data_IF_172670512956
#
_entry.id   IF_172670512956
#
_cell.length_a   1.000
_cell.length_b   1.000
_cell.length_c   1.000
_cell.angle_alpha   90.00
_cell.angle_beta   90.00
_cell.angle_gamma   90.00
#
_symmetry.space_group_name_H-M   'P 1'
#
loop_
_entity.id
_entity.type
_entity.pdbx_description
1 polymer ?
#
# COMPACT_ATOMS: atom_id res chain seq x y z
N UNK A 1 -15.36 12.36 -9.21
CA UNK A 1 -14.11 12.22 -9.51
C UNK A 1 -13.33 11.11 -8.46
N UNK A 2 -12.94 10.17 -9.11
CA UNK A 2 -12.19 8.82 -8.18
C UNK A 2 -10.38 9.10 -8.36
N UNK A 3 -10.58 8.98 -6.86
CA UNK A 3 -8.83 8.99 -6.74
C UNK A 3 -8.47 7.49 -7.31
N UNK A 4 -7.04 7.24 -7.89
CA UNK A 4 -6.27 6.42 -8.70
C UNK A 4 -5.69 5.17 -7.28
N UNK A 5 -6.84 4.15 -8.12
CA UNK A 5 -6.02 3.02 -6.94
C UNK A 5 -5.64 1.90 -7.37
N UNK A 6 -4.90 1.19 -7.02
CA UNK A 6 -4.20 -0.10 -6.82
C UNK A 6 -4.77 -1.26 -6.75
N UNK A 7 -4.84 -2.31 -7.69
CA UNK A 7 -5.37 -3.91 -7.25
C UNK A 7 -3.90 -4.58 -7.29
N UNK A 8 -3.75 -5.78 -6.48
CA UNK A 8 -3.27 -6.57 -6.86
C UNK A 8 -3.26 -7.36 -7.58
N UNK A 9 -2.65 -7.57 -8.87
CA UNK A 9 -2.14 -8.59 -9.66
C UNK A 9 -0.90 -9.18 -10.27
N UNK A 10 -0.80 -10.32 -9.88
CA UNK A 10 0.65 -11.26 -10.08
C UNK A 10 1.02 -11.38 -11.43
N UNK A 11 0.13 -10.56 -12.33
CA UNK A 11 0.39 -10.78 -13.64
C UNK A 11 -0.14 -9.55 -14.29
N UNK A 12 0.11 -8.78 -13.31
CA UNK A 12 0.18 -6.90 -13.50
C UNK A 12 1.32 -5.98 -13.53
N UNK A 13 1.08 -5.11 -13.98
CA UNK A 13 2.81 -4.32 -14.18
C UNK A 13 3.42 -3.73 -12.77
N UNK A 14 4.20 -3.66 -12.90
CA UNK A 14 5.22 -3.17 -11.55
C UNK A 14 4.23 -1.57 -11.42
N UNK A 15 4.36 -1.12 -10.45
CA UNK A 15 3.65 0.20 -9.78
C UNK A 15 4.93 0.74 -9.10
N UNK A 16 5.41 1.40 -9.72
CA UNK A 16 6.53 2.36 -8.90
C UNK A 16 6.15 3.66 -8.02
N UNK A 17 6.46 2.70 -7.01
CA UNK A 17 6.16 4.12 -5.40
C UNK A 17 7.54 4.22 -5.08
N UNK A 18 6.99 4.68 -3.47
CA UNK A 18 7.79 5.41 -2.40
C UNK A 18 7.42 4.64 -1.09
N UNK A 19 8.62 3.53 -0.31
CA UNK A 19 8.34 3.18 0.44
C UNK A 19 8.67 3.97 1.89
N UNK A 20 7.67 4.40 2.69
CA UNK A 20 7.57 5.07 3.93
C UNK A 20 7.59 4.29 5.45
N UNK A 21 8.62 4.41 6.15
CA UNK A 21 8.74 3.73 7.18
C UNK A 21 8.51 5.08 8.46
N UNK A 22 8.13 4.62 9.54
CA UNK A 22 8.30 5.72 10.58
C UNK A 22 7.85 4.78 11.94
N UNK A 23 8.53 4.88 13.07
CA UNK A 23 8.19 4.47 14.27
C UNK A 23 6.45 4.49 14.95
N UNK A 24 6.02 5.64 14.51
CA UNK A 24 4.90 6.29 15.02
C UNK A 24 3.62 5.40 13.44
N UNK A 25 3.72 5.18 12.49
CA UNK A 25 3.01 4.06 11.39
C UNK A 25 2.23 3.29 12.71
N UNK A 26 2.94 2.41 13.96
CA UNK A 26 1.80 1.52 14.49
C UNK A 26 0.77 2.10 15.22
N UNK A 27 0.95 3.61 15.49
CA UNK A 27 0.13 4.70 16.22
C UNK A 27 -0.98 5.17 15.74
N UNK A 28 -0.78 5.34 14.25
CA UNK A 28 -1.43 5.64 13.69
C UNK A 28 -2.47 5.14 12.26
N UNK A 29 -2.05 3.39 12.12
CA UNK A 29 -2.85 2.46 11.93
C UNK A 29 -4.52 2.80 11.02
N UNK A 30 -4.48 2.98 12.30
CA UNK A 30 -6.48 3.59 12.50
C UNK A 30 -6.79 4.63 11.63
N UNK A 31 -6.08 5.82 11.99
CA UNK A 31 -6.41 7.18 11.32
C UNK A 31 -6.13 6.77 9.65
N UNK A 32 -4.98 6.12 8.89
CA UNK A 32 -4.76 5.57 7.70
C UNK A 32 -5.82 4.86 7.36
N UNK A 33 -6.11 3.60 8.06
CA UNK A 33 -7.53 3.31 7.55
C UNK A 33 -8.69 3.82 7.71
N UNK A 34 -8.57 4.34 8.71
CA UNK A 34 -10.56 5.34 8.71
C UNK A 34 -9.98 6.89 7.55
N UNK A 35 -8.94 7.12 7.03
CA UNK A 35 -9.25 8.22 6.02
C UNK A 35 -9.38 7.52 4.58
N UNK A 36 -8.67 6.35 4.09
CA UNK A 36 -9.03 5.67 3.30
C UNK A 36 -10.32 5.10 3.13
N UNK A 37 -11.06 4.73 4.64
CA UNK A 37 -12.60 4.14 4.36
C UNK A 37 -12.56 2.98 3.96
N UNK A 38 -13.97 2.77 3.89
CA UNK A 38 -14.31 1.57 3.14
C UNK A 38 -14.27 1.34 1.80
N UNK A 39 -13.65 1.97 1.28
CA UNK A 39 -13.04 1.98 -0.74
C UNK A 39 -11.71 1.42 -0.85
N UNK A 40 -10.92 1.60 0.44
CA UNK A 40 -9.71 0.40 0.15
C UNK A 40 -9.44 -0.19 1.26
N UNK A 41 -8.67 -1.36 1.35
CA UNK A 41 -8.53 -2.12 2.14
C UNK A 41 -6.81 -2.43 2.34
N UNK A 42 -5.77 -2.72 3.56
CA UNK A 42 -4.86 -2.45 4.01
C UNK A 42 -4.03 -4.04 3.52
N UNK A 43 -3.72 -4.49 2.98
CA UNK A 43 -2.74 -5.53 2.18
C UNK A 43 -1.47 -5.46 2.28
N UNK A 44 -0.90 -6.61 3.17
CA UNK A 44 0.62 -6.73 2.37
C UNK A 44 1.20 -7.31 1.69
N UNK A 45 1.99 -6.60 0.93
CA UNK A 45 2.72 -6.92 -0.35
C UNK A 45 3.70 -6.92 -0.46
N UNK A 46 4.71 -7.79 -1.10
CA UNK A 46 6.36 -7.77 -1.17
C UNK A 46 6.53 -6.37 -2.49
N UNK A 47 7.79 -5.53 -1.78
CA UNK A 47 8.12 -4.40 -2.61
C UNK A 47 9.11 -4.84 -3.28
N UNK A 48 9.73 -4.31 -4.50
CA UNK A 48 11.12 -4.37 -4.92
C UNK A 48 11.66 -3.07 -4.84
N UNK A 49 12.71 -2.36 -3.84
CA UNK A 49 13.41 -1.76 -3.94
C UNK A 49 14.10 -1.22 -4.95
N UNK A 50 14.45 -0.17 -5.63
CA UNK A 50 15.58 0.08 -6.86
C UNK A 50 16.80 0.02 -6.56
N UNK A 51 17.40 -0.16 -5.33
CA UNK A 51 18.79 -0.79 -4.64
C UNK A 51 18.64 -2.41 -4.91
N UNK A 52 17.73 -3.53 -5.65
CA UNK A 52 17.68 -4.50 -5.67
C UNK A 52 17.15 -5.53 -4.03
N UNK A 53 16.78 -4.44 -3.24
CA UNK A 53 16.41 -4.94 -1.54
C UNK A 53 14.76 -5.65 -2.15
N UNK A 54 14.21 -6.37 -1.65
CA UNK A 54 13.00 -6.71 -1.39
C UNK A 54 12.38 -6.82 0.49
N UNK A 55 11.29 -5.72 0.56
CA UNK A 55 10.75 -5.91 1.87
C UNK A 55 9.24 -6.00 1.83
N UNK A 56 8.62 -6.30 2.78
CA UNK A 56 7.32 -6.68 3.00
C UNK A 56 6.52 -4.92 3.54
N UNK A 57 5.90 -4.81 3.03
CA UNK A 57 5.63 -3.55 3.22
C UNK A 57 3.29 -3.78 3.25
N UNK A 58 2.85 -2.75 3.72
CA UNK A 58 1.32 -2.55 3.37
C UNK A 58 1.43 -1.64 2.39
N UNK A 59 0.68 -1.67 1.43
CA UNK A 59 -0.42 -0.96 0.73
C UNK A 59 -1.63 -1.04 1.04
N UNK A 60 -2.42 0.53 0.29
CA UNK A 60 -3.66 0.15 0.52
C UNK A 60 -4.45 -0.09 -0.86
N UNK A 61 -4.85 -1.29 -1.23
CA UNK A 61 -5.78 -1.97 -2.48
C UNK A 61 -7.31 -1.39 -2.43
N UNK A 62 -7.60 -1.30 -3.52
CA UNK A 62 -9.27 -1.04 -3.92
C UNK A 62 -9.92 -2.55 -3.23
N UNK A 63 -10.69 -2.47 -2.20
CA UNK A 63 -12.08 -3.12 -1.78
C UNK A 63 -12.64 -3.16 -2.84
N UNK A 64 -12.97 -4.77 -2.73
CA UNK A 64 -14.05 -4.94 -3.13
C UNK A 64 -15.57 -5.04 -3.31
#
# INVERSE_FOLDING_TARGET
MGYPGIELNDAGEQVRGFVFTSENLAKNWHKLDEFEGNEYERVATTLHLDEGGIVEAYIYMLSE
#
